data_IF_098871018186
#
_entry.id   IF_098871018186
#
_cell.length_a   1.000
_cell.length_b   1.000
_cell.length_c   1.000
_cell.angle_alpha   90.00
_cell.angle_beta   90.00
_cell.angle_gamma   90.00
#
_symmetry.space_group_name_H-M   'P 1'
#
loop_
_entity.id
_entity.type
_entity.pdbx_description
1 polymer ?
#
# COMPACT_ATOMS: atom_id res chain seq x y z
N UNK A 1 -12.68 7.14 7.83
CA UNK A 1 -11.29 6.56 7.94
C UNK A 1 -10.82 6.35 9.08
N UNK A 2 -11.09 5.24 9.54
CA UNK A 2 -10.51 4.82 10.72
C UNK A 2 -8.59 4.53 10.94
N UNK A 3 -8.27 3.72 9.90
CA UNK A 3 -6.91 3.67 9.94
C UNK A 3 -6.30 3.62 8.44
N UNK A 4 -5.12 4.31 8.23
CA UNK A 4 -4.33 4.35 7.20
C UNK A 4 -2.96 3.20 7.06
N UNK A 5 -2.91 2.23 6.54
CA UNK A 5 -1.78 1.26 6.61
C UNK A 5 -0.77 1.65 5.23
N UNK A 6 0.16 2.44 5.28
CA UNK A 6 1.16 2.78 4.63
C UNK A 6 2.44 1.80 4.38
N UNK A 7 2.69 1.55 3.14
CA UNK A 7 3.64 0.36 2.38
C UNK A 7 4.41 0.81 1.64
N UNK A 8 5.51 1.34 1.94
CA UNK A 8 6.59 1.51 0.97
C UNK A 8 6.99 0.16 0.55
N UNK A 9 7.63 0.18 -0.36
CA UNK A 9 8.06 -1.20 -1.45
C UNK A 9 8.95 -1.64 -2.53
N UNK A 10 9.51 -1.70 -2.69
CA UNK A 10 10.94 -1.76 -3.55
C UNK A 10 11.13 -3.44 -4.31
N UNK A 11 10.64 -3.67 -5.25
CA UNK A 11 11.15 -5.09 -5.77
C UNK A 11 10.05 -6.13 -5.37
N UNK A 12 9.31 -6.42 -4.56
CA UNK A 12 8.67 -7.12 -3.65
C UNK A 12 7.35 -7.65 -4.83
N UNK A 13 7.45 -8.28 -5.62
CA UNK A 13 6.19 -8.59 -6.27
C UNK A 13 6.03 -10.19 -5.45
N UNK A 14 6.70 -10.96 -5.46
CA UNK A 14 6.74 -11.87 -5.08
C UNK A 14 5.68 -12.23 -3.12
N UNK A 15 5.77 -11.14 -2.62
CA UNK A 15 5.28 -10.89 -1.56
C UNK A 15 4.00 -10.64 -1.55
N UNK A 16 3.54 -9.65 -2.62
CA UNK A 16 2.67 -8.52 -2.41
C UNK A 16 1.26 -8.96 -2.35
N UNK A 17 0.81 -9.87 -3.08
CA UNK A 17 -0.47 -10.67 -3.00
C UNK A 17 -0.52 -11.11 -1.52
N UNK A 18 0.04 -12.08 -1.36
CA UNK A 18 -0.12 -12.59 -0.38
C UNK A 18 0.07 -11.77 1.54
N UNK A 19 0.54 -10.49 1.45
CA UNK A 19 0.66 -9.38 2.61
C UNK A 19 -0.76 -8.62 2.06
N UNK A 20 -1.35 -8.66 0.90
CA UNK A 20 -2.73 -7.70 1.07
C UNK A 20 -3.77 -8.81 1.87
N UNK A 21 -3.81 -9.80 1.27
CA UNK A 21 -4.80 -10.84 1.81
C UNK A 21 -4.64 -10.52 3.17
N UNK A 22 -3.28 -11.09 4.08
CA UNK A 22 -2.99 -10.59 5.18
C UNK A 22 -3.45 -9.44 5.95
N UNK A 23 -3.23 -8.66 5.60
CA UNK A 23 -3.57 -7.25 5.73
C UNK A 23 -5.19 -7.66 6.55
N UNK A 24 -5.91 -7.97 5.35
CA UNK A 24 -7.29 -7.80 4.62
C UNK A 24 -8.22 -8.82 6.29
N UNK A 25 -7.53 -9.74 5.75
CA UNK A 25 -8.03 -10.78 6.96
C UNK A 25 -8.02 -10.48 8.44
N UNK A 26 -6.63 -9.36 8.76
CA UNK A 26 -6.54 -9.03 10.11
C UNK A 26 -7.63 -7.67 10.35
N UNK A 27 -7.94 -7.12 9.65
CA UNK A 27 -9.19 -6.26 9.31
C UNK A 27 -10.08 -6.44 9.13
N UNK A 28 -10.69 -7.06 8.62
CA UNK A 28 -12.05 -7.14 8.18
C UNK A 28 -12.94 -8.20 9.63
N UNK A 29 -12.50 -8.45 10.13
CA UNK A 29 -12.63 -8.43 11.76
C UNK A 29 -13.13 -7.62 12.72
N UNK A 30 -11.83 -6.50 12.28
CA UNK A 30 -11.30 -5.57 13.64
C UNK A 30 -12.68 -4.56 13.61
N UNK A 31 -13.90 -4.49 12.67
CA UNK A 31 -14.92 -3.58 13.29
C UNK A 31 -14.23 -1.65 12.61
N UNK A 32 -13.31 -1.79 12.42
CA UNK A 32 -12.48 -0.74 11.62
C UNK A 32 -12.67 -0.70 10.50
N UNK A 33 -12.86 0.83 9.93
CA UNK A 33 -12.76 0.80 8.64
C UNK A 33 -10.96 1.54 8.06
N UNK A 34 -10.70 1.27 7.05
CA UNK A 34 -9.36 0.78 6.56
C UNK A 34 -9.14 1.00 4.86
N UNK A 35 -8.15 1.96 5.24
CA UNK A 35 -7.31 1.76 3.67
C UNK A 35 -5.58 1.10 3.67
N UNK A 36 -5.36 0.84 2.80
CA UNK A 36 -4.11 0.61 2.35
C UNK A 36 -3.47 1.57 1.27
N UNK A 37 -2.47 2.18 1.31
CA UNK A 37 -0.85 2.64 0.39
C UNK A 37 -0.26 2.28 0.25
N UNK A 38 -0.23 1.53 -0.90
CA UNK A 38 1.36 1.27 -1.08
C UNK A 38 1.98 2.11 -2.31
N UNK A 39 3.35 2.36 -1.76
CA UNK A 39 3.99 3.19 -2.48
C UNK A 39 5.20 2.44 -3.00
N UNK A 40 5.02 2.07 -4.31
CA UNK A 40 6.27 1.34 -5.35
C UNK A 40 7.58 2.38 -5.55
N UNK A 41 8.70 2.00 -4.45
CA UNK A 41 9.62 3.07 -5.31
C UNK A 41 10.86 2.92 -6.01
N UNK A 42 9.91 2.59 -6.92
CA UNK A 42 10.78 2.73 -8.24
C UNK A 42 10.84 1.43 -8.96
N UNK A 43 10.31 0.18 -8.78
CA UNK A 43 10.06 -1.00 -8.63
C UNK A 43 10.54 -1.55 -10.37
N UNK A 44 11.76 -2.55 -10.64
CA UNK A 44 11.97 -2.83 -11.71
C UNK A 44 11.01 -4.02 -12.10
N UNK A 45 10.40 -4.48 -11.07
CA UNK A 45 10.24 -5.86 -11.23
C UNK A 45 8.40 -6.00 -11.51
N UNK A 46 7.48 -6.92 -11.36
CA UNK A 46 6.12 -6.86 -11.24
C UNK A 46 5.31 -6.26 -10.34
N UNK A 47 6.21 -5.25 -9.49
CA UNK A 47 5.06 -4.98 -7.85
C UNK A 47 4.38 -3.97 -8.79
N UNK A 48 4.62 -3.02 -9.33
CA UNK A 48 3.58 -1.75 -9.52
C UNK A 48 2.27 -2.49 -10.69
N UNK A 49 2.69 -3.59 -11.24
CA UNK A 49 1.73 -4.24 -11.71
C UNK A 49 0.50 -5.35 -10.74
N UNK A 50 1.13 -5.68 -9.98
CA UNK A 50 0.32 -6.41 -8.95
C UNK A 50 -0.42 -5.22 -7.58
N UNK A 51 0.01 -4.20 -7.89
CA UNK A 51 -0.38 -3.10 -6.79
C UNK A 51 -1.68 -2.46 -7.82
N UNK A 52 -1.65 -2.67 -9.30
CA UNK A 52 -2.56 -1.85 -10.15
C UNK A 52 -3.82 -2.80 -10.22
N UNK A 53 -3.47 -3.86 -10.21
CA UNK A 53 -4.70 -4.86 -10.21
C UNK A 53 -4.94 -5.36 -8.92
N UNK A 54 -4.52 -5.25 -7.91
CA UNK A 54 -5.42 -5.26 -6.11
C UNK A 54 -6.43 -3.87 -6.11
N UNK A 55 -5.38 -3.10 -6.50
CA UNK A 55 -6.30 -1.86 -6.65
C UNK A 55 -7.77 -1.60 -7.17
N UNK A 56 -7.77 -2.38 -8.66
CA UNK A 56 -8.87 -2.34 -9.23
C UNK A 56 -9.93 -3.63 -8.78
N UNK A 57 -9.78 -4.17 -7.77
CA UNK A 57 -10.72 -4.83 -7.34
C UNK A 57 -10.92 -4.75 -6.00
N UNK A 58 -9.80 -3.59 -5.00
CA UNK A 58 -10.30 -3.00 -4.13
C UNK A 58 -10.62 -1.56 -3.47
N UNK A 59 -11.49 -1.56 -3.92
CA UNK A 59 -11.89 0.30 -2.93
C UNK A 59 -10.96 0.89 -1.81
N UNK A 60 -10.53 0.11 -1.03
CA UNK A 60 -9.83 0.46 -0.20
C UNK A 60 -8.06 0.87 -0.32
N UNK A 61 -7.78 0.10 -1.30
CA UNK A 61 -6.01 -0.03 -1.60
C UNK A 61 -6.20 1.36 -2.55
N UNK A 62 -4.94 2.01 -2.49
CA UNK A 62 -3.99 3.19 -3.68
C UNK A 62 -2.90 2.38 -3.82
N UNK A 63 -2.73 2.72 -5.01
CA UNK A 63 -1.29 2.43 -5.23
C UNK A 63 -0.51 4.01 -5.81
N UNK A 64 0.69 4.19 -5.35
CA UNK A 64 1.39 5.38 -5.87
C UNK A 64 3.16 4.87 -6.41
N UNK A 65 3.07 5.13 -7.69
CA UNK A 65 4.74 4.88 -8.55
C UNK A 65 5.09 5.74 -8.68
N UNK A 66 6.03 6.05 -8.03
CA UNK A 66 7.90 6.94 -8.56
C UNK A 66 8.01 6.47 -9.77
N UNK A 67 8.69 7.09 -10.59
CA UNK A 67 9.55 7.00 -11.58
C UNK A 67 10.98 6.35 -11.01
N UNK A 68 11.67 6.26 -10.26
CA UNK A 68 12.87 5.56 -9.45
C UNK A 68 12.83 5.56 -8.17
N UNK A 69 13.86 5.04 -7.86
CA UNK A 69 13.68 4.88 -6.25
C UNK A 69 14.18 6.05 -5.75
N UNK A 70 13.56 6.41 -4.99
CA UNK A 70 13.72 7.85 -3.87
C UNK A 70 13.93 7.51 -2.59
N UNK A 71 13.95 6.27 -2.01
CA UNK A 71 14.41 5.90 -1.01
C UNK A 71 12.69 5.61 0.10
N UNK A 72 13.34 5.10 1.24
CA UNK A 72 12.33 5.14 2.19
C UNK A 72 11.67 5.92 2.81
N UNK A 73 12.07 6.81 3.08
CA UNK A 73 11.75 7.90 3.75
C UNK A 73 10.72 9.09 2.98
N UNK A 74 10.99 9.04 1.57
CA UNK A 74 10.35 9.89 0.72
C UNK A 74 9.30 9.18 0.84
N UNK A 75 9.23 7.76 0.31
CA UNK A 75 7.74 6.97 0.47
C UNK A 75 7.15 7.14 1.29
N UNK A 76 7.46 7.10 2.73
CA UNK A 76 6.75 6.73 3.80
C UNK A 76 6.23 8.66 3.64
N UNK A 77 6.83 9.75 3.36
CA UNK A 77 6.30 11.03 3.31
C UNK A 77 5.25 10.96 2.45
N UNK A 78 4.94 10.44 1.33
CA UNK A 78 4.07 10.29 0.65
C UNK A 78 3.09 9.75 0.77
N UNK A 79 3.11 8.68 1.67
CA UNK A 79 2.01 7.91 2.13
C UNK A 79 1.23 8.57 2.98
N UNK A 80 2.12 9.52 3.84
CA UNK A 80 1.75 10.07 5.38
C UNK A 80 0.72 11.05 4.65
N UNK A 81 1.26 11.44 3.50
CA UNK A 81 0.55 12.93 3.37
C UNK A 81 -0.91 12.15 2.36
N UNK A 82 -0.76 11.40 1.82
CA UNK A 82 -1.81 10.85 1.20
C UNK A 82 -2.91 9.86 1.93
N UNK A 83 -2.73 9.95 3.17
CA UNK A 83 -3.54 9.15 3.98
C UNK A 83 -4.66 10.03 4.55
N UNK A 84 -5.63 9.26 4.80
CA UNK A 84 -7.14 9.57 5.25
C UNK A 84 -7.62 9.47 6.65
N UNK A 85 -6.85 8.02 6.83
CA UNK A 85 -7.04 7.91 8.65
C UNK A 85 -6.72 8.31 9.45
N UNK A 86 -7.87 8.18 10.69
CA UNK A 86 -7.22 8.71 12.11
C UNK A 86 -6.26 8.56 12.73
N UNK A 87 -5.74 6.87 12.45
CA UNK A 87 -4.75 6.53 12.66
C UNK A 87 -3.66 6.05 11.28
N UNK A 88 -2.43 6.24 11.53
CA UNK A 88 -1.53 5.65 10.29
C UNK A 88 -0.21 4.79 10.96
N UNK A 89 -0.27 3.91 9.68
CA UNK A 89 0.74 2.64 10.64
C UNK A 89 1.45 2.03 9.47
#
# INVERSE_FOLDING_TARGET
MDVSIVIPLYNESESLIELNEWINKSFISSGFSYEIIYIDDGSDDQSWNIIEDIAKENNNVKGISFSRNFGKSQALRVGFYESKGDYVA
#
